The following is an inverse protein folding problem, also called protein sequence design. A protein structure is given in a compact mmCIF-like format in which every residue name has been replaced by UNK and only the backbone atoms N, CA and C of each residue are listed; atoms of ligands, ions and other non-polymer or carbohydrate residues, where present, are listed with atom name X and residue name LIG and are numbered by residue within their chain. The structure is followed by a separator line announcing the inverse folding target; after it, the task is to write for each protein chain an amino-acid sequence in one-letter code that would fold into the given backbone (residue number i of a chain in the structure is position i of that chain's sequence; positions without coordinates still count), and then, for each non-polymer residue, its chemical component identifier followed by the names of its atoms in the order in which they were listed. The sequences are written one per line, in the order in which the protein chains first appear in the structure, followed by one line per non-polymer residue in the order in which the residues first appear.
data_IF_123752305952
#
_entry.id   IF_123752305952
#
_cell.length_a   1.000
_cell.length_b   1.000
_cell.length_c   1.000
_cell.angle_alpha   90.00
_cell.angle_beta   90.00
_cell.angle_gamma   90.00
#
_symmetry.space_group_name_H-M   'P 1'
#
loop_
_entity.id
_entity.type
_entity.pdbx_description
1 polymer ?
#
# COMPACT_ATOMS: atom_id res chain seq x y z
N UNK A 1 23.38 10.32 5.52
CA UNK A 1 24.55 10.32 6.50
C UNK A 1 25.01 11.16 7.15
N UNK A 2 24.71 11.72 8.23
CA UNK A 2 25.03 12.99 8.48
C UNK A 2 26.65 12.89 9.78
N UNK A 3 26.61 11.50 10.01
CA UNK A 3 28.18 11.34 10.58
C UNK A 3 28.86 10.24 9.96
N UNK A 4 29.79 10.21 9.59
CA UNK A 4 30.84 8.98 9.41
C UNK A 4 31.69 8.69 10.24
N UNK A 5 32.28 7.97 10.70
CA UNK A 5 33.34 7.09 11.28
C UNK A 5 33.77 7.85 12.42
N UNK A 6 32.86 8.47 13.42
CA UNK A 6 33.06 9.32 14.53
C UNK A 6 33.59 9.17 15.57
N UNK A 7 34.67 9.16 15.98
CA UNK A 7 35.44 8.79 17.07
C UNK A 7 34.60 9.02 18.35
N UNK A 8 33.86 8.31 19.55
CA UNK A 8 33.87 8.36 20.62
C UNK A 8 34.89 8.59 21.14
N UNK A 9 34.79 10.15 22.17
CA UNK A 9 36.57 10.60 22.79
C UNK A 9 35.90 9.66 24.08
N UNK A 10 37.42 9.06 24.36
CA UNK A 10 37.55 7.83 25.01
C UNK A 10 38.85 8.31 25.82
N UNK A 11 38.03 9.19 27.08
CA UNK A 11 39.00 9.29 28.42
C UNK A 11 39.15 7.78 28.68
N UNK A 12 38.63 6.79 28.70
CA UNK A 12 39.07 5.94 29.14
C UNK A 12 39.58 4.68 28.01
N UNK A 13 40.11 5.16 27.02
CA UNK A 13 41.32 4.23 26.63
C UNK A 13 40.60 3.00 25.29
N UNK A 14 39.93 3.71 24.80
CA UNK A 14 39.74 2.65 23.93
C UNK A 14 39.24 3.20 22.73
N UNK A 15 40.46 3.06 22.09
CA UNK A 15 40.38 4.12 20.88
C UNK A 15 39.99 3.37 19.16
N UNK A 16 39.20 2.33 19.64
CA UNK A 16 38.38 1.58 18.31
C UNK A 16 36.87 1.76 18.40
N UNK A 17 36.26 2.54 18.85
CA UNK A 17 34.71 2.58 18.82
C UNK A 17 34.25 3.81 18.10
N UNK A 18 34.23 3.69 16.77
CA UNK A 18 33.60 4.81 15.92
C UNK A 18 31.97 4.54 15.54
N UNK A 19 30.97 5.60 15.14
CA UNK A 19 29.92 5.57 14.88
C UNK A 19 29.65 6.74 13.65
N UNK A 20 28.62 5.61 12.94
CA UNK A 20 27.90 6.32 12.01
C UNK A 20 25.99 6.53 12.01
N UNK A 21 25.53 7.99 11.52
CA UNK A 21 24.48 7.96 11.49
C UNK A 21 24.05 8.64 9.99
N UNK A 22 22.65 8.60 9.90
CA UNK A 22 21.67 8.69 8.45
C UNK A 22 20.55 9.45 8.77
N UNK A 23 20.88 10.27 7.44
CA UNK A 23 18.96 11.28 7.27
C UNK A 23 18.91 10.40 6.02
N UNK A 24 17.13 10.42 5.90
CA UNK A 24 16.84 10.45 5.16
C UNK A 24 15.52 11.64 5.15
N UNK A 25 15.53 11.76 3.35
CA UNK A 25 14.57 12.48 3.17
C UNK A 25 13.93 12.10 2.09
N UNK A 26 12.67 11.84 2.05
CA UNK A 26 11.80 11.19 0.93
C UNK A 26 10.01 11.42 1.16
N UNK A 27 9.74 11.49 0.30
CA UNK A 27 8.08 11.39 0.36
C UNK A 27 7.55 10.32 1.08
N UNK A 28 6.37 10.66 1.84
CA UNK A 28 6.08 9.63 2.52
C UNK A 28 5.69 8.33 1.77
N UNK A 29 5.04 8.52 0.74
CA UNK A 29 4.37 7.47 -0.26
C UNK A 29 5.12 7.01 -1.16
N UNK A 30 6.62 7.42 -1.08
CA UNK A 30 7.43 6.85 -2.45
C UNK A 30 8.08 5.13 -2.17
N UNK A 31 7.67 4.81 -1.38
CA UNK A 31 8.10 3.36 -1.15
C UNK A 31 6.60 2.60 -0.68
N UNK A 32 6.62 1.18 -0.15
CA UNK A 32 5.38 0.27 0.13
C UNK A 32 4.92 1.26 1.28
N UNK A 33 3.48 1.39 1.40
CA UNK A 33 3.15 2.59 2.38
C UNK A 33 1.51 2.47 2.59
N UNK A 34 1.34 2.98 3.35
CA UNK A 34 -0.20 3.17 4.18
C UNK A 34 -0.75 4.75 3.53
N UNK A 35 -1.92 5.00 3.21
CA UNK A 35 -2.62 6.28 3.35
C UNK A 35 -3.41 6.50 4.70
N UNK A 36 -3.09 7.52 5.33
CA UNK A 36 -4.17 7.96 6.08
C UNK A 36 -5.39 8.37 5.75
N UNK A 37 -6.44 8.11 6.37
CA UNK A 37 -7.82 8.94 6.18
C UNK A 37 -8.01 10.05 5.48
N UNK A 38 -6.84 10.88 5.53
CA UNK A 38 -6.42 12.67 5.21
C UNK A 38 -5.66 12.58 3.90
N UNK A 39 -5.35 11.38 3.11
CA UNK A 39 -4.72 11.21 2.18
C UNK A 39 -5.48 11.80 0.79
N UNK A 40 -6.81 11.63 0.66
CA UNK A 40 -7.68 12.30 0.00
C UNK A 40 -8.58 12.96 0.28
N UNK A 41 -8.83 13.91 -0.26
CA UNK A 41 -10.19 14.79 0.29
C UNK A 41 -10.93 14.68 -1.23
N UNK A 42 -12.60 15.12 -1.11
CA UNK A 42 -13.61 15.63 -1.94
C UNK A 42 -14.84 16.12 -1.38
N UNK A 43 -14.75 17.07 -1.86
CA UNK A 43 -16.22 18.08 -1.42
C UNK A 43 -15.79 19.12 -0.41
N UNK A 44 -14.24 18.98 -0.35
CA UNK A 44 -14.23 19.94 0.86
C UNK A 44 -14.00 19.02 2.14
N UNK A 45 -13.89 18.00 2.06
CA UNK A 45 -14.28 16.69 3.28
C UNK A 45 -13.10 15.72 3.36
N UNK A 46 -12.62 15.21 4.15
CA UNK A 46 -11.90 13.88 4.48
C UNK A 46 -12.67 13.19 5.55
N UNK A 47 -12.47 12.09 5.80
CA UNK A 47 -12.71 10.76 6.33
C UNK A 47 -13.88 11.69 7.87
N UNK A 48 -14.83 11.04 7.92
CA UNK A 48 -15.86 11.40 9.40
C UNK A 48 -16.13 12.70 9.63
N UNK A 49 -16.11 13.53 7.89
CA UNK A 49 -16.97 14.65 7.80
C UNK A 49 -16.22 16.37 8.68
N UNK A 50 -14.54 15.76 8.66
CA UNK A 50 -13.58 16.89 9.05
C UNK A 50 -13.36 17.37 7.36
N UNK A 51 -13.35 18.62 7.66
CA UNK A 51 -12.95 19.77 6.97
C UNK A 51 -11.57 19.54 6.41
N UNK A 52 -11.28 19.43 4.86
CA UNK A 52 -9.69 19.50 4.07
C UNK A 52 -9.24 20.28 4.95
N UNK A 53 -9.41 21.27 4.83
CA UNK A 53 -8.53 22.44 5.63
C UNK A 53 -7.79 22.22 7.07
N UNK A 54 -8.46 21.53 7.73
CA UNK A 54 -7.33 20.53 8.98
C UNK A 54 -5.97 19.89 8.36
N UNK A 55 -5.64 20.02 7.07
CA UNK A 55 -4.40 19.76 6.41
C UNK A 55 -3.85 21.16 6.08
N UNK A 56 -3.14 21.46 6.89
CA UNK A 56 -2.19 22.65 6.53
C UNK A 56 -0.73 22.16 6.07
N UNK A 57 0.21 23.40 5.58
CA UNK A 57 1.71 23.06 5.00
C UNK A 57 2.61 23.27 6.51
N UNK A 58 1.69 24.08 7.76
CA UNK A 58 2.73 24.25 8.62
C UNK A 58 2.64 23.34 9.92
N UNK A 59 1.34 22.66 9.91
CA UNK A 59 0.67 21.63 10.79
C UNK A 59 0.72 20.35 10.89
N UNK A 60 0.75 19.76 9.65
CA UNK A 60 0.47 18.87 8.39
C UNK A 60 -0.96 18.46 8.89
N UNK A 61 -1.41 17.22 8.86
CA UNK A 61 -2.61 17.03 8.98
C UNK A 61 -3.29 16.89 10.69
N UNK A 62 -4.33 17.84 11.18
CA UNK A 62 -4.66 17.77 12.52
C UNK A 62 -5.93 16.94 12.49
N UNK A 63 -6.11 16.14 11.74
CA UNK A 63 -7.59 15.26 12.04
C UNK A 63 -7.26 13.95 10.93
N UNK A 64 -7.51 12.68 11.05
CA UNK A 64 -7.43 11.59 10.45
C UNK A 64 -6.09 11.49 10.03
N UNK A 65 -4.63 11.86 10.53
CA UNK A 65 -3.14 11.71 10.12
C UNK A 65 -3.06 10.58 10.64
N UNK A 66 -2.06 10.07 10.15
CA UNK A 66 -1.79 8.25 9.64
C UNK A 66 -0.86 8.37 10.93
N UNK A 67 -0.60 8.81 12.13
CA UNK A 67 0.00 8.74 13.32
C UNK A 67 -1.31 7.81 14.08
N UNK A 68 -2.83 8.13 13.93
CA UNK A 68 -3.69 7.32 14.37
C UNK A 68 -3.98 5.76 14.38
N UNK A 69 -3.12 5.29 13.04
CA UNK A 69 -3.17 4.06 12.96
C UNK A 69 -2.26 3.08 13.65
N UNK A 70 -2.72 3.29 14.85
CA UNK A 70 -1.24 2.79 16.03
C UNK A 70 -1.12 1.06 15.63
N UNK A 71 -2.04 0.65 15.15
CA UNK A 71 -1.91 -1.08 14.93
C UNK A 71 -2.25 -1.64 13.72
N UNK A 72 -1.65 -1.76 12.82
CA UNK A 72 -2.05 -2.96 11.71
C UNK A 72 -1.39 -4.28 11.67
N UNK A 73 -2.45 -5.39 12.41
CA UNK A 73 -1.97 -6.43 12.78
C UNK A 73 -3.15 -7.53 12.65
N UNK A 74 -3.70 -8.39 11.18
CA UNK A 74 -3.96 -9.71 11.43
C UNK A 74 -4.38 -10.40 10.20
N UNK A 75 -5.36 -11.10 10.18
CA UNK A 75 -4.87 -12.33 9.16
C UNK A 75 -5.17 -11.50 7.51
N UNK A 76 -4.03 -11.57 7.07
CA UNK A 76 -3.31 -11.14 5.51
C UNK A 76 -3.94 -12.35 4.75
N UNK A 77 -4.62 -11.97 3.62
CA UNK A 77 -5.57 -12.87 2.57
C UNK A 77 -4.67 -12.34 1.30
N UNK A 78 -3.78 -13.18 0.43
CA UNK A 78 -3.53 -12.62 -0.63
C UNK A 78 -4.36 -12.68 -2.30
N UNK A 79 -4.77 -12.08 -2.86
CA UNK A 79 -5.67 -12.28 -3.85
C UNK A 79 -4.41 -12.22 -4.99
N UNK A 80 -4.31 -13.12 -5.79
CA UNK A 80 -3.29 -12.61 -6.39
C UNK A 80 -4.07 -12.97 -8.03
N UNK A 81 -4.48 -11.81 -8.48
CA UNK A 81 -5.08 -11.61 -9.92
C UNK A 81 -4.52 -11.86 -11.24
N UNK A 82 -3.23 -11.65 -11.20
CA UNK A 82 -2.90 -11.50 -11.87
C UNK A 82 -2.62 -13.28 -12.55
N UNK A 83 -2.17 -14.35 -11.62
CA UNK A 83 -2.43 -15.40 -11.67
C UNK A 83 -3.67 -16.32 -11.53
N UNK A 84 -4.62 -15.54 -11.76
CA UNK A 84 -6.01 -15.97 -11.68
C UNK A 84 -6.22 -15.60 -12.95
N UNK A 85 -5.89 -14.48 -13.53
CA UNK A 85 -5.89 -14.22 -15.08
C UNK A 85 -4.91 -14.97 -16.12
N UNK A 86 -4.25 -15.94 -15.43
CA UNK A 86 -3.16 -16.85 -16.12
C UNK A 86 -2.20 -16.29 -16.46
N UNK A 87 -1.83 -14.77 -16.33
CA UNK A 87 -0.52 -14.25 -16.55
C UNK A 87 0.16 -13.81 -15.09
N UNK A 88 1.84 -13.36 -15.49
CA UNK A 88 2.79 -12.82 -14.62
C UNK A 88 2.13 -11.52 -14.11
N UNK A 89 1.84 -10.56 -15.07
CA UNK A 89 1.84 -9.35 -14.62
C UNK A 89 0.36 -8.69 -15.74
N UNK A 90 -0.57 -8.13 -14.99
CA UNK A 90 -1.69 -7.64 -15.62
C UNK A 90 -1.32 -6.45 -16.64
N UNK A 91 -1.83 -6.47 -17.91
CA UNK A 91 -1.68 -5.61 -18.74
C UNK A 91 -2.17 -3.84 -17.82
N UNK A 92 -1.54 -3.25 -19.01
CA UNK A 92 -1.72 -2.00 -18.53
C UNK A 92 -2.32 -0.57 -19.75
N UNK A 93 -3.84 -0.11 -19.31
CA UNK A 93 -4.67 0.21 -18.18
C UNK A 93 -5.66 -1.64 -18.10
N UNK A 94 -5.46 -1.98 -16.82
CA UNK A 94 -6.24 -2.84 -16.34
C UNK A 94 -7.34 -2.72 -15.04
N UNK A 95 -8.75 -2.57 -15.36
CA UNK A 95 -9.81 -2.39 -14.25
C UNK A 95 -9.95 -3.44 -13.63
N UNK A 96 -9.91 -3.74 -12.28
CA UNK A 96 -9.57 -5.10 -11.48
C UNK A 96 -10.93 -4.80 -11.27
N UNK A 97 -12.27 -5.64 -11.54
CA UNK A 97 -13.62 -6.32 -10.73
C UNK A 97 -13.37 -6.89 -9.55
N UNK A 98 -15.00 -6.71 -9.06
CA UNK A 98 -15.14 -7.69 -7.85
C UNK A 98 -14.95 -9.39 -8.67
N UNK A 99 -15.76 -9.59 -9.54
CA UNK A 99 -15.25 -10.75 -10.46
C UNK A 99 -14.42 -11.16 -10.04
N UNK A 100 -12.93 -10.21 -10.61
CA UNK A 100 -11.85 -10.90 -10.54
C UNK A 100 -10.96 -10.79 -9.12
N UNK A 101 -11.69 -10.48 -8.12
CA UNK A 101 -11.33 -10.61 -6.49
C UNK A 101 -11.70 -11.68 -6.50
N UNK A 102 -13.15 -12.64 -6.92
CA UNK A 102 -13.47 -14.18 -6.19
C UNK A 102 -12.95 -14.66 -7.07
N UNK A 103 -12.68 -14.73 -8.37
CA UNK A 103 -11.65 -15.30 -9.04
C UNK A 103 -10.41 -16.09 -8.70
N UNK A 104 -9.83 -14.61 -8.02
CA UNK A 104 -8.70 -14.83 -6.99
C UNK A 104 -8.39 -15.37 -6.25
N UNK A 105 -9.85 -15.50 -5.04
CA UNK A 105 -9.98 -15.91 -4.03
C UNK A 105 -10.28 -17.25 -3.92
N UNK A 106 -11.18 -17.98 -5.06
CA UNK A 106 -11.40 -19.52 -5.94
C UNK A 106 -10.23 -19.94 -5.89
N UNK A 107 -8.89 -19.44 -6.77
CA UNK A 107 -7.80 -19.67 -6.72
C UNK A 107 -6.88 -20.21 -5.90
N UNK A 108 -7.10 -19.44 -5.07
CA UNK A 108 -6.28 -19.51 -3.85
C UNK A 108 -7.37 -20.40 -2.49
N UNK A 109 -7.89 -21.14 -2.81
CA UNK A 109 -9.22 -21.78 -1.92
C UNK A 109 -9.04 -21.08 -0.50
N UNK A 110 -9.43 -20.00 -0.72
CA UNK A 110 -9.22 -18.67 0.61
C UNK A 110 -10.91 -18.21 0.59
N UNK A 111 -11.25 -18.45 1.76
CA UNK A 111 -12.24 -17.13 1.96
C UNK A 111 -12.13 -16.02 2.42
N UNK A 112 -12.19 -14.74 2.35
CA UNK A 112 -12.24 -13.14 2.84
C UNK A 112 -13.06 -13.13 3.63
N UNK A 113 -12.95 -12.94 4.88
CA UNK A 113 -13.56 -12.39 6.31
C UNK A 113 -13.73 -10.98 6.83
N UNK A 114 -14.16 -11.27 7.83
CA UNK A 114 -14.59 -9.69 8.26
C UNK A 114 -13.04 -9.45 9.04
N UNK A 115 -12.49 -8.30 8.95
CA UNK A 115 -11.55 -7.81 9.66
C UNK A 115 -10.26 -8.32 9.51
N UNK A 116 -10.05 -8.93 7.73
CA UNK A 116 -8.92 -9.40 7.02
C UNK A 116 -7.89 -8.47 6.24
N UNK A 117 -6.97 -8.37 6.30
CA UNK A 117 -6.13 -7.46 5.61
C UNK A 117 -6.33 -8.21 3.92
N UNK A 118 -6.52 -7.41 2.82
CA UNK A 118 -6.38 -7.70 1.94
C UNK A 118 -5.41 -7.24 0.82
N UNK A 119 -4.50 -8.01 0.46
CA UNK A 119 -2.97 -7.70 -0.28
C UNK A 119 -4.05 -8.19 -1.65
N UNK A 120 -3.69 -7.84 -3.12
CA UNK A 120 -3.64 -7.83 -4.67
C UNK A 120 -2.90 -7.25 -5.10
N UNK A 121 -2.40 -8.97 -5.78
CA UNK A 121 -1.16 -8.98 -6.67
C UNK A 121 -1.46 -8.64 -8.54
N UNK A 122 -0.69 -7.43 -9.00
CA UNK A 122 -1.20 -7.40 -10.24
C UNK A 122 0.32 -7.85 -11.12
N UNK A 123 1.03 -8.07 -10.04
CA UNK A 123 2.73 -8.72 -10.80
C UNK A 123 3.47 -7.15 -11.20
N UNK A 124 2.67 -6.00 -10.88
CA UNK A 124 3.60 -4.99 -11.42
C UNK A 124 4.85 -4.86 -10.49
N UNK A 125 5.39 -5.14 -9.51
CA UNK A 125 6.48 -4.61 -9.14
C UNK A 125 7.28 -5.61 -9.67
N UNK A 126 7.45 -6.72 -10.75
CA UNK A 126 8.15 -7.33 -11.02
C UNK A 126 8.80 -6.66 -12.17
N UNK A 127 8.56 -5.47 -12.69
CA UNK A 127 8.33 -4.45 -13.64
C UNK A 127 9.75 -3.77 -12.91
N UNK A 128 9.31 -3.25 -12.15
CA UNK A 128 10.13 -2.87 -10.69
C UNK A 128 11.59 -3.21 -10.61
N UNK A 129 11.48 -4.64 -10.73
CA UNK A 129 12.75 -5.43 -10.47
C UNK A 129 13.86 -5.29 -11.17
N UNK A 130 12.95 -6.02 -12.83
CA UNK A 130 13.24 -6.13 -13.78
C UNK A 130 14.06 -4.44 -14.86
N UNK A 131 13.19 -3.68 -14.94
CA UNK A 131 13.08 -2.46 -15.58
C UNK A 131 13.44 -1.47 -14.68
N UNK A 132 13.34 -1.53 -13.61
CA UNK A 132 13.20 -0.16 -12.74
C UNK A 132 12.23 0.54 -12.88
N UNK A 133 12.43 1.88 -12.07
CA UNK A 133 11.50 2.46 -11.39
C UNK A 133 10.70 3.46 -12.51
N UNK A 134 11.26 3.64 -13.33
CA UNK A 134 10.91 4.14 -14.70
C UNK A 134 9.84 3.90 -15.41
N UNK A 135 9.74 2.37 -15.31
CA UNK A 135 8.97 1.48 -16.42
C UNK A 135 7.53 1.10 -15.46
N UNK A 136 8.42 1.25 -14.15
CA UNK A 136 6.94 0.84 -12.98
C UNK A 136 6.45 1.86 -13.41
N UNK A 137 6.22 3.43 -12.91
CA UNK A 137 5.88 4.50 -13.03
C UNK A 137 5.02 4.99 -14.18
N UNK A 138 5.71 4.79 -15.62
CA UNK A 138 5.32 5.04 -16.67
C UNK A 138 3.93 3.99 -17.55
N UNK A 139 4.13 2.78 -17.07
CA UNK A 139 3.72 2.06 -17.99
C UNK A 139 4.25 1.55 -19.13
N UNK A 140 3.69 0.45 -19.34
CA UNK A 140 4.41 0.23 -20.99
C UNK A 140 4.13 1.12 -22.30
N UNK A 141 3.06 2.20 -22.12
CA UNK A 141 2.93 3.00 -23.20
C UNK A 141 3.68 3.98 -22.81
N UNK A 142 4.09 4.38 -21.70
CA UNK A 142 4.86 5.52 -21.04
C UNK A 142 3.66 6.76 -20.65
N UNK A 143 3.10 6.41 -20.65
CA UNK A 143 1.78 7.34 -19.90
C UNK A 143 1.35 7.44 -18.90
N UNK A 144 1.92 6.59 -17.97
CA UNK A 144 1.37 6.28 -16.71
C UNK A 144 0.12 5.69 -16.75
N UNK A 145 -0.36 4.48 -17.35
CA UNK A 145 -0.89 4.11 -17.68
C UNK A 145 -1.17 2.48 -16.36
N UNK A 146 -1.97 2.39 -15.32
CA UNK A 146 -1.66 1.18 -14.89
C UNK A 146 -2.51 0.48 -14.24
N UNK A 147 -2.87 -0.57 -14.13
CA UNK A 147 -3.42 -1.71 -13.49
C UNK A 147 -4.13 -1.65 -11.89
N UNK A 148 -5.36 -1.54 -11.46
CA UNK A 148 -5.43 -1.08 -10.88
C UNK A 148 -7.06 -0.94 -9.82
N UNK A 149 -7.55 -1.15 -9.51
CA UNK A 149 -9.01 -1.23 -8.79
C UNK A 149 -10.39 -0.10 -9.84
N UNK A 150 -10.89 -0.87 -10.14
CA UNK A 150 -12.21 0.08 -10.62
C UNK A 150 -13.48 -0.12 -9.28
N UNK A 151 -14.18 1.08 -9.73
CA UNK A 151 -15.15 0.94 -8.95
C UNK A 151 -15.96 0.27 -7.94
N UNK A 152 -16.33 -0.90 -9.48
CA UNK A 152 -17.07 -2.28 -9.18
C UNK A 152 -16.39 -2.76 -7.44
N UNK A 153 -15.19 -2.81 -7.73
CA UNK A 153 -14.76 -3.40 -6.36
C UNK A 153 -15.00 -2.89 -5.16
N UNK A 154 -15.32 -1.79 -4.13
CA UNK A 154 -15.43 -0.75 -3.91
C UNK A 154 -16.75 -0.99 -2.55
N UNK A 155 -17.58 -1.63 -3.01
CA UNK A 155 -19.02 -2.40 -2.47
C UNK A 155 -18.24 -3.83 -2.27
N UNK A 156 -17.74 -4.63 -2.71
CA UNK A 156 -17.05 -5.66 -2.72
C UNK A 156 -16.03 -5.86 -1.17
N UNK A 157 -15.14 -4.88 -1.31
CA UNK A 157 -14.78 -4.86 -0.47
C UNK A 157 -15.55 -4.26 1.51
N UNK A 158 -16.68 -3.32 0.92
CA UNK A 158 -17.26 -2.92 1.97
C UNK A 158 -18.18 -4.21 2.53
N UNK A 159 -18.57 -5.23 1.94
CA UNK A 159 -19.67 -6.14 2.23
C UNK A 159 -18.83 -7.23 2.64
N UNK A 160 -17.33 -7.11 2.38
CA UNK A 160 -16.37 -8.99 2.94
C UNK A 160 -16.09 -7.82 4.59
N UNK A 161 -16.05 -6.60 4.36
CA UNK A 161 -15.72 -6.12 6.06
C UNK A 161 -14.27 -5.90 5.94
N UNK A 162 -13.76 -5.49 5.16
CA UNK A 162 -12.45 -5.44 5.15
C UNK A 162 -11.40 -4.79 6.30
N UNK A 163 -10.67 -4.83 6.83
CA UNK A 163 -9.91 -3.52 7.51
C UNK A 163 -9.17 -2.99 6.80
N UNK A 164 -8.21 -3.57 6.05
CA UNK A 164 -7.13 -2.67 4.79
C UNK A 164 -7.24 -3.03 3.87
N UNK A 165 -6.81 -2.94 2.38
CA UNK A 165 -6.17 -3.16 1.78
C UNK A 165 -5.06 -2.59 0.87
N UNK A 166 -4.32 -3.51 0.14
CA UNK A 166 -2.61 -2.96 -0.20
C UNK A 166 -2.62 -3.77 -1.46
N UNK A 167 -1.83 -3.25 -2.91
CA UNK A 167 -1.59 -3.50 -3.71
C UNK A 167 -0.23 -3.39 -4.36
N UNK A 168 0.62 -3.95 -5.28
CA UNK A 168 1.72 -3.94 -5.67
C UNK A 168 1.53 -2.46 -6.79
N UNK A 169 0.84 -1.61 -7.02
CA UNK A 169 0.67 -0.39 -8.08
C UNK A 169 1.26 0.67 -7.30
N UNK A 170 1.42 1.60 -8.16
CA UNK A 170 1.55 3.35 -8.32
C UNK A 170 0.57 3.81 -7.64
N UNK A 171 -0.47 3.41 -8.36
CA UNK A 171 -1.74 4.30 -8.70
C UNK A 171 -2.98 3.74 -7.52
N UNK A 172 -2.81 2.47 -7.23
CA UNK A 172 -3.88 1.55 -6.20
C UNK A 172 -5.32 1.26 -7.36
N UNK A 173 -6.04 2.08 -7.82
CA UNK A 173 -6.73 2.41 -8.58
C UNK A 173 -6.16 2.30 -9.93
N UNK A 174 -6.80 1.94 -11.22
CA UNK A 174 -7.05 1.52 -12.29
C UNK A 174 -6.58 3.44 -13.54
N UNK A 175 -5.51 3.23 -14.08
CA UNK A 175 -5.02 4.58 -14.67
C UNK A 175 -4.67 4.61 -15.82
N UNK A 176 -5.43 5.12 -17.00
CA UNK A 176 -6.52 6.25 -16.91
C UNK A 176 -7.43 5.74 -16.04
N UNK A 177 -8.17 6.80 -15.28
CA UNK A 177 -9.95 6.07 -14.46
C UNK A 177 -10.88 6.32 -15.46
N UNK A 178 -11.74 5.18 -15.28
CA UNK A 178 -12.55 4.57 -16.02
C UNK A 178 -13.78 5.92 -16.25
N UNK A 179 -14.23 6.46 -15.58
CA UNK A 179 -15.15 7.50 -14.89
C UNK A 179 -14.70 9.37 -14.17
N UNK A 180 -14.72 8.81 -12.94
CA UNK A 180 -14.33 9.37 -12.04
C UNK A 180 -12.86 9.41 -11.93
N UNK A 181 -11.86 10.50 -11.95
CA UNK A 181 -11.08 10.15 -11.56
C UNK A 181 -10.34 10.27 -10.01
N UNK A 182 -9.78 9.14 -9.62
CA UNK A 182 -9.55 8.53 -8.33
C UNK A 182 -10.71 8.76 -7.31
N UNK A 183 -11.65 7.71 -7.91
CA UNK A 183 -12.72 7.57 -7.16
C UNK A 183 -12.98 6.43 -6.18
N UNK A 184 -11.94 5.43 -6.26
CA UNK A 184 -11.55 4.54 -5.27
C UNK A 184 -11.20 5.18 -4.32
N UNK A 185 -10.55 6.07 -4.35
CA UNK A 185 -9.63 6.93 -2.95
C UNK A 185 -10.67 7.87 -2.15
N UNK A 186 -11.29 8.29 -3.07
CA UNK A 186 -12.87 9.08 -2.74
C UNK A 186 -13.08 8.17 -1.76
N UNK A 187 -13.76 7.45 -2.25
CA UNK A 187 -14.86 6.37 -1.31
C UNK A 187 -14.11 5.59 -0.31
N UNK A 188 -12.64 4.97 -0.49
CA UNK A 188 -12.45 4.20 0.23
C UNK A 188 -12.13 5.11 1.81
N UNK A 189 -10.97 6.21 1.16
CA UNK A 189 -10.52 7.06 2.58
C UNK A 189 -11.86 7.87 3.13
N UNK A 190 -12.47 8.51 2.39
CA UNK A 190 -13.18 9.45 2.90
C UNK A 190 -14.90 9.43 3.06
N UNK A 191 -15.60 8.28 2.58
CA UNK A 191 -16.84 7.24 3.05
C UNK A 191 -16.22 6.41 4.24
N UNK A 192 -15.95 5.95 3.57
CA UNK A 192 -15.94 4.03 4.26
C UNK A 192 -14.76 3.99 5.13
N UNK A 193 -14.12 5.21 5.44
CA UNK A 193 -12.86 5.07 6.13
C UNK A 193 -11.44 3.76 6.21
N UNK A 194 -11.53 3.24 5.39
CA UNK A 194 -10.76 2.02 4.55
C UNK A 194 -9.13 2.30 3.95
N UNK A 195 -8.16 2.49 4.88
CA UNK A 195 -7.18 2.56 4.52
C UNK A 195 -6.67 1.73 3.87
N UNK A 196 -6.03 2.23 2.63
CA UNK A 196 -5.41 1.50 1.35
C UNK A 196 -4.12 1.69 1.09
N UNK A 197 -3.44 0.66 0.69
CA UNK A 197 -1.60 0.71 0.56
C UNK A 197 -1.19 0.08 -0.86
N UNK A 198 -0.11 1.13 -1.44
CA UNK A 198 0.32 1.08 -2.48
C UNK A 198 1.97 0.95 -2.45
N UNK A 199 2.48 0.38 -3.56
CA UNK A 199 3.72 -0.42 -3.99
C UNK A 199 4.33 -1.15 -3.16
N UNK A 200 3.31 -2.18 -2.79
CA UNK A 200 3.65 -3.62 -2.40
C UNK A 200 4.61 -4.45 -2.81
N UNK A 201 5.64 -4.95 -2.07
CA UNK A 201 6.22 -6.52 -3.09
C UNK A 201 5.56 -7.35 -2.58
N UNK A 202 5.16 -8.28 -3.67
CA UNK A 202 4.22 -9.08 -3.26
C UNK A 202 4.44 -10.24 -4.08
N UNK A 203 5.80 -10.20 -4.98
CA UNK A 203 6.20 -11.35 -5.27
C UNK A 203 6.63 -12.46 -4.71
N UNK A 204 7.47 -12.10 -3.49
CA UNK A 204 8.35 -13.81 -2.50
C UNK A 204 6.97 -14.12 -2.18
N UNK A 205 5.79 -13.73 -1.97
CA UNK A 205 4.71 -13.85 -1.15
C UNK A 205 3.62 -14.47 -1.79
N UNK A 206 3.61 -14.24 -3.05
CA UNK A 206 2.75 -14.81 -4.23
C UNK A 206 3.40 -16.43 -4.49
N UNK A 207 4.79 -16.39 -4.66
CA UNK A 207 5.37 -17.64 -5.04
C UNK A 207 5.44 -18.68 -3.84
N UNK A 208 5.37 -17.89 -2.62
CA UNK A 208 5.70 -18.74 -1.10
C UNK A 208 3.33 -19.28 -1.20
N UNK A 209 2.67 -18.82 -1.46
CA UNK A 209 1.17 -19.43 -1.56
C UNK A 209 1.47 -20.19 -2.88
N UNK A 210 1.65 -19.68 -3.90
CA UNK A 210 1.81 -21.11 -4.78
C UNK A 210 2.31 -22.54 -4.76
N UNK A 211 3.33 -22.30 -3.97
CA UNK A 211 3.76 -23.42 -3.35
C UNK A 211 3.62 -24.37 -2.62
N UNK A 212 3.04 -23.64 -1.37
CA UNK A 212 2.04 -24.33 -0.45
C UNK A 212 0.68 -24.80 -0.49
N UNK A 213 -0.03 -23.88 -1.45
CA UNK A 213 -1.11 -23.73 -1.37
C UNK A 213 -2.22 -23.05 -0.44
N UNK A 214 -1.44 -21.94 0.11
CA UNK A 214 -1.80 -21.01 1.34
C UNK A 214 -1.39 -20.05 0.84
N UNK A 215 -3.32 -18.94 0.79
CA UNK A 215 -3.15 -17.73 0.76
C UNK A 215 -3.48 -16.98 1.75
N UNK A 216 -3.49 -17.44 3.03
CA UNK A 216 -3.80 -16.63 4.23
C UNK A 216 -2.77 -16.70 5.19
N UNK A 217 -2.20 -15.97 5.77
CA UNK A 217 -0.96 -15.75 6.65
C UNK A 217 -1.09 -14.86 7.75
N UNK A 218 -0.53 -14.67 9.39
CA UNK A 218 -0.47 -13.77 10.12
C UNK A 218 0.57 -12.56 9.53
N UNK A 219 -0.10 -11.08 9.10
CA UNK A 219 -0.21 -10.24 8.98
C UNK A 219 0.28 -9.07 9.97
N UNK A 220 1.69 -8.24 10.04
CA UNK A 220 1.77 -7.71 10.74
C UNK A 220 2.59 -6.12 9.63
N UNK A 221 1.84 -5.08 10.10
CA UNK A 221 1.99 -4.06 8.96
C UNK A 221 2.17 -2.43 9.40
N UNK A 222 2.14 -2.61 10.56
CA UNK A 222 1.97 -0.96 11.27
C UNK A 222 3.13 -0.07 10.61
N UNK A 223 2.21 0.96 10.05
CA UNK A 223 3.08 2.55 10.06
C UNK A 223 4.01 3.28 10.82
N UNK A 224 4.70 3.71 10.34
CA UNK A 224 5.57 4.97 11.37
C UNK A 224 4.59 5.98 11.69
N UNK A 225 4.81 6.35 12.90
CA UNK A 225 3.42 7.26 13.45
C UNK A 225 4.19 8.62 13.22
N UNK A 226 3.77 8.94 11.65
CA UNK A 226 4.63 10.56 11.33
C UNK A 226 3.31 11.41 11.94
N UNK A 227 3.29 12.03 12.86
CA UNK A 227 2.66 13.25 13.18
C UNK A 227 2.16 14.34 12.36
N UNK A 228 0.98 14.08 12.05
CA UNK A 228 0.39 15.35 10.70
C UNK A 228 0.29 14.65 9.40
N UNK A 229 1.37 13.13 9.71
CA UNK A 229 1.67 12.72 8.05
C UNK A 229 0.47 12.01 7.34
N UNK A 230 0.23 12.45 5.97
CA UNK A 230 -1.35 12.01 5.39
C UNK A 230 -1.25 10.55 4.96
N UNK A 231 0.41 9.85 5.00
CA UNK A 231 0.56 8.85 4.90
C UNK A 231 1.82 8.38 5.30
N UNK A 232 2.37 6.67 5.32
CA UNK A 232 3.43 6.45 5.85
C UNK A 232 4.08 4.96 5.70
N UNK A 233 5.71 5.36 5.05
CA UNK A 233 6.40 4.30 4.31
C UNK A 233 6.07 2.90 5.73
N UNK A 234 5.94 1.36 5.21
CA UNK A 234 5.46 0.43 6.30
C UNK A 234 6.71 -0.29 5.47
N UNK A 235 7.05 -1.31 6.11
CA UNK A 235 7.63 -2.61 6.65
C UNK A 235 7.06 -3.70 6.71
N UNK A 236 6.06 -4.28 5.65
CA UNK A 236 5.26 -5.33 5.95
C UNK A 236 5.71 -6.75 6.04
N UNK A 237 4.88 -7.47 7.36
CA UNK A 237 6.02 -8.51 7.61
C UNK A 237 4.40 -9.79 7.30
N UNK A 238 4.70 -10.76 6.73
CA UNK A 238 3.78 -12.19 6.21
C UNK A 238 4.50 -13.52 7.17
N UNK A 239 3.96 -13.73 7.63
CA UNK A 239 4.46 -14.92 8.58
C UNK A 239 3.45 -16.62 8.05
N UNK A 240 3.91 -17.02 7.40
CA UNK A 240 3.40 -18.84 7.13
C UNK A 240 3.58 -20.07 7.99
#
# INVERSE_FOLDING_TARGET
MISVDEPIDSEAGIDSFHTSDDVVQMGLQAATHWDGLCHASYNGLVYNGYPSETITSDEGATRCGIENLRTVCSRGVLLDVARAKGVNVLDCPYAITAEDLDDAAALGNVEVKSGDIVLVRTGRMSIYESEGGMAYCLGPSGDGSNAGFSLSTVEWFYDHEVAAVANDTLAFEVYPSEDVPMAVHMLHLVDMGLTQGQNWNLESLADACENDGIYDFFLSATPEPFLGGVGSPVAPVAIK
#
